data_IF_167096917895
#
_entry.id   IF_167096917895
#
_cell.length_a   1.000
_cell.length_b   1.000
_cell.length_c   1.000
_cell.angle_alpha   90.00
_cell.angle_beta   90.00
_cell.angle_gamma   90.00
#
_symmetry.space_group_name_H-M   'P 1'
#
loop_
_entity.id
_entity.type
_entity.pdbx_description
1 polymer ?
#
# COMPACT_ATOMS: atom_id res chain seq x y z
N UNK A 1 2.75 14.37 11.60
CA UNK A 1 2.45 12.83 10.23
C UNK A 1 3.83 12.51 10.19
N UNK A 2 3.89 10.88 10.17
CA UNK A 2 5.21 10.83 9.88
C UNK A 2 5.14 10.26 8.03
N UNK A 3 5.84 10.79 7.29
CA UNK A 3 5.56 11.03 5.90
C UNK A 3 6.58 10.00 5.02
N UNK A 4 6.97 9.02 6.27
CA UNK A 4 8.19 7.81 5.66
C UNK A 4 7.93 7.23 6.49
N UNK A 5 7.29 5.86 6.13
CA UNK A 5 7.06 4.31 6.60
C UNK A 5 8.33 4.08 8.06
N UNK A 6 9.51 4.37 6.51
CA UNK A 6 10.78 3.38 6.99
C UNK A 6 11.05 4.41 8.27
N UNK A 7 10.84 5.71 8.68
CA UNK A 7 10.93 6.14 9.79
C UNK A 7 10.17 5.57 10.99
N UNK A 8 9.04 5.17 11.05
CA UNK A 8 8.06 4.72 11.39
C UNK A 8 8.65 3.22 12.61
N UNK A 9 8.52 2.85 13.73
CA UNK A 9 8.90 1.71 14.43
C UNK A 9 7.87 0.66 14.36
N UNK A 10 7.66 0.26 13.21
CA UNK A 10 6.63 -0.94 12.57
C UNK A 10 8.10 -2.21 12.84
N UNK A 11 7.11 -3.26 13.10
CA UNK A 11 7.70 -5.26 12.83
C UNK A 11 7.50 -4.70 11.44
N UNK A 12 8.91 -6.20 11.30
CA UNK A 12 9.36 -6.68 10.29
C UNK A 12 8.79 -6.99 9.34
N UNK A 13 7.61 -7.52 9.67
CA UNK A 13 6.32 -7.65 8.89
C UNK A 13 5.14 -6.61 8.30
N UNK A 14 5.20 -5.71 9.28
CA UNK A 14 4.38 -4.55 8.41
C UNK A 14 5.62 -3.59 7.59
N UNK A 15 6.79 -3.40 7.83
CA UNK A 15 8.02 -2.86 7.12
C UNK A 15 7.54 -3.70 5.33
N UNK A 16 7.90 -5.36 5.81
CA UNK A 16 7.47 -6.05 4.20
C UNK A 16 6.30 -5.64 3.75
N UNK A 17 5.05 -5.36 4.40
CA UNK A 17 4.09 -4.98 3.64
C UNK A 17 3.71 -3.69 3.08
N UNK A 18 4.29 -3.19 3.81
CA UNK A 18 4.84 -1.43 2.75
C UNK A 18 5.24 -1.27 1.97
N UNK A 19 6.54 -1.89 1.88
CA UNK A 19 7.39 -2.35 0.72
C UNK A 19 7.33 -2.61 -0.16
N UNK A 20 6.11 -3.81 -0.02
CA UNK A 20 5.14 -4.65 -0.98
C UNK A 20 3.99 -3.43 -1.71
N UNK A 21 3.50 -2.51 -1.01
CA UNK A 21 2.63 -1.56 -1.26
C UNK A 21 3.07 -0.76 -2.06
N UNK A 22 4.12 0.17 -1.64
CA UNK A 22 4.82 0.71 -2.30
C UNK A 22 5.38 0.25 -3.71
N UNK A 23 6.03 -0.83 -4.40
CA UNK A 23 6.53 -1.43 -5.52
C UNK A 23 5.16 -1.66 -6.27
N UNK A 24 3.55 -2.40 -5.43
CA UNK A 24 2.46 -2.45 -6.31
C UNK A 24 2.22 -1.05 -6.90
N UNK A 25 1.75 -0.03 -6.00
CA UNK A 25 1.47 1.12 -6.29
C UNK A 25 3.04 1.79 -7.26
N UNK A 26 3.88 2.08 -7.94
CA UNK A 26 5.05 2.67 -8.27
C UNK A 26 5.37 2.05 -9.47
N UNK A 27 5.68 0.67 -9.54
CA UNK A 27 5.33 -0.01 -10.23
C UNK A 27 4.67 -1.51 -10.42
N UNK A 28 3.60 -1.56 -10.95
CA UNK A 28 2.63 -2.99 -10.72
C UNK A 28 2.94 -4.06 -11.58
N UNK A 29 3.24 -3.26 -13.12
CA UNK A 29 3.81 -4.01 -14.48
C UNK A 29 4.84 -4.84 -14.05
N UNK A 30 6.02 -4.45 -12.70
CA UNK A 30 7.00 -5.50 -12.46
C UNK A 30 7.15 -6.28 -11.16
N UNK A 31 5.52 -6.11 -10.63
CA UNK A 31 5.23 -7.69 -9.55
C UNK A 31 5.56 -8.83 -10.39
N UNK A 32 5.90 -10.03 -9.30
CA UNK A 32 6.08 -11.06 -9.63
C UNK A 32 5.41 -12.22 -8.47
N UNK A 33 5.89 -13.41 -8.63
CA UNK A 33 5.24 -14.29 -7.77
C UNK A 33 6.10 -14.18 -6.65
N UNK A 34 7.81 -14.03 -6.79
CA UNK A 34 8.08 -13.82 -5.81
C UNK A 34 8.28 -13.16 -4.94
N UNK A 35 7.79 -11.41 -5.08
CA UNK A 35 6.93 -10.51 -4.06
C UNK A 35 5.78 -10.95 -3.18
N UNK A 36 4.89 -11.73 -3.58
CA UNK A 36 4.23 -12.75 -2.93
C UNK A 36 4.78 -13.41 -2.17
N UNK A 37 5.71 -14.16 -2.63
CA UNK A 37 6.40 -15.42 -1.44
C UNK A 37 6.77 -14.69 -0.52
N UNK A 38 7.99 -13.48 -0.74
CA UNK A 38 8.42 -12.62 0.30
C UNK A 38 7.26 -12.16 1.84
N UNK A 39 5.99 -11.76 1.08
CA UNK A 39 5.21 -11.78 2.09
C UNK A 39 4.70 -12.93 2.77
N UNK A 40 4.84 -14.11 2.28
CA UNK A 40 4.16 -15.38 2.76
C UNK A 40 5.50 -15.75 3.84
N UNK A 41 6.64 -15.40 3.82
CA UNK A 41 7.58 -15.95 4.20
C UNK A 41 7.83 -14.90 5.10
N UNK A 42 7.56 -13.44 5.21
CA UNK A 42 6.99 -12.58 6.15
C UNK A 42 5.84 -12.84 7.53
N UNK A 43 4.95 -14.08 7.27
CA UNK A 43 3.65 -14.62 8.03
C UNK A 43 2.51 -13.73 7.47
N UNK A 44 2.64 -13.26 6.47
CA UNK A 44 1.34 -12.92 5.64
C UNK A 44 0.60 -14.43 5.19
N UNK A 45 -0.52 -14.59 5.74
CA UNK A 45 -1.46 -15.78 4.48
C UNK A 45 -2.07 -15.39 3.15
N UNK A 46 -1.90 -15.84 2.52
CA UNK A 46 -2.41 -15.54 1.21
C UNK A 46 -3.76 -14.92 1.11
N UNK A 47 -4.69 -15.23 2.42
CA UNK A 47 -5.75 -14.29 2.62
C UNK A 47 -5.53 -12.56 2.75
N UNK A 48 -4.63 -12.86 4.14
CA UNK A 48 -4.21 -11.33 4.10
C UNK A 48 -3.75 -10.60 3.11
N UNK A 49 -2.74 -11.48 1.97
CA UNK A 49 -2.02 -10.61 0.83
C UNK A 49 -3.18 -9.96 -0.29
N UNK A 50 -4.14 -11.12 -0.37
CA UNK A 50 -5.26 -10.66 -1.33
C UNK A 50 -5.94 -9.22 -0.86
N UNK A 51 -6.12 -9.54 0.40
CA UNK A 51 -6.53 -8.02 1.56
C UNK A 51 -5.81 -7.05 1.31
N UNK A 52 -4.78 -7.05 1.54
CA UNK A 52 -3.85 -5.68 1.20
C UNK A 52 -3.72 -5.39 -0.34
N UNK A 53 -3.90 -6.17 -1.28
CA UNK A 53 -3.96 -5.98 -2.72
C UNK A 53 -5.06 -5.70 -2.60
N UNK A 54 -6.47 -5.64 -2.58
CA UNK A 54 -7.38 -5.22 -2.84
C UNK A 54 -7.20 -3.48 -2.01
N UNK A 55 -7.04 -3.40 -1.34
CA UNK A 55 -6.55 -2.15 -0.33
C UNK A 55 -5.87 -1.16 -1.08
N UNK A 56 -4.61 -1.90 -1.46
CA UNK A 56 -3.82 -0.96 -1.69
C UNK A 56 -4.27 -1.02 -3.28
N UNK A 57 -5.22 -1.51 -3.71
CA UNK A 57 -5.58 -1.54 -5.37
C UNK A 57 -6.72 -0.32 -5.12
N UNK A 58 -7.48 0.01 -4.33
CA UNK A 58 -8.69 0.64 -4.01
C UNK A 58 -8.14 2.39 -3.63
N UNK A 59 -6.84 2.07 -2.60
CA UNK A 59 -6.37 3.77 -2.57
C UNK A 59 -5.95 4.37 -3.71
N UNK A 60 -5.10 3.05 -4.98
CA UNK A 60 -4.60 3.72 -6.22
C UNK A 60 -5.68 4.18 -7.04
N UNK A 61 -7.15 3.40 -6.92
CA UNK A 61 -8.06 3.88 -7.82
C UNK A 61 -8.63 5.45 -7.08
N UNK A 62 -9.08 5.14 -5.95
CA UNK A 62 -9.84 6.69 -5.21
C UNK A 62 -8.19 8.41 -5.38
N UNK A 63 -7.30 8.04 -5.44
CA UNK A 63 -6.22 8.84 -5.29
C UNK A 63 -6.13 9.39 -6.85
N UNK A 64 -6.16 8.49 -8.21
CA UNK A 64 -6.13 8.81 -9.26
C UNK A 64 -7.65 9.52 -9.09
N UNK A 65 -8.69 9.07 -9.24
CA UNK A 65 -10.07 10.12 -9.01
C UNK A 65 -10.17 11.54 -8.29
N UNK A 66 -9.25 11.41 -7.05
CA UNK A 66 -9.42 12.72 -6.55
C UNK A 66 -8.19 13.58 -7.12
N UNK A 67 -7.19 13.40 -7.07
CA UNK A 67 -6.21 14.24 -8.07
C UNK A 67 -6.63 14.42 -9.29
N UNK A 68 -7.26 13.27 -9.86
CA UNK A 68 -7.37 13.71 -11.36
C UNK A 68 -8.19 14.39 -11.87
N UNK A 69 -9.19 14.68 -10.87
CA UNK A 69 -10.48 15.26 -11.22
C UNK A 69 -10.36 16.49 -10.59
N UNK A 70 -9.61 16.88 -9.44
CA UNK A 70 -9.63 18.04 -8.07
C UNK A 70 -10.17 18.14 -7.61
N UNK A 71 -10.56 17.28 -6.80
CA UNK A 71 -11.54 16.88 -5.87
C UNK A 71 -10.67 17.48 -4.86
N UNK A 72 -11.36 18.29 -3.66
CA UNK A 72 -11.00 18.94 -2.67
C UNK A 72 -11.02 17.73 -1.86
N UNK A 73 -10.16 17.71 -0.60
CA UNK A 73 -10.51 17.43 0.48
C UNK A 73 -11.53 17.84 1.34
N UNK A 74 -12.76 16.68 1.79
CA UNK A 74 -13.78 17.23 2.77
C UNK A 74 -13.78 18.45 3.60
N UNK A 75 -13.93 19.26 3.89
CA UNK A 75 -13.88 20.19 5.08
C UNK A 75 -13.59 19.52 6.42
N UNK A 76 -14.05 18.17 7.06
CA UNK A 76 -13.14 18.26 7.90
C UNK A 76 -11.80 17.07 8.10
N UNK A 77 -11.58 17.14 6.98
CA UNK A 77 -10.30 16.31 6.68
C UNK A 77 -9.06 17.49 6.24
N UNK A 78 -9.76 18.97 6.15
CA UNK A 78 -8.45 19.91 6.26
C UNK A 78 -7.88 20.37 7.70
N UNK A 79 -6.88 19.68 7.60
CA UNK A 79 -5.78 19.94 8.90
C UNK A 79 -5.43 21.62 9.42
#
# INVERSE_FOLDING_TARGET
>A
MKHDWRKANLSDEDKALCGWAEKLTMTPGKMSENDVKELEASGFSQRAISDAAQVVGYFNYINRIAEGLGVDLEPDMKK
#
